data_IF_908702666775
#
_entry.id   IF_908702666775
#
_cell.length_a   1.000
_cell.length_b   1.000
_cell.length_c   1.000
_cell.angle_alpha   90.00
_cell.angle_beta   90.00
_cell.angle_gamma   90.00
#
_symmetry.space_group_name_H-M   'P 1'
#
loop_
_entity.id
_entity.type
_entity.pdbx_description
1 polymer ?
#
# COMPACT_ATOMS: atom_id res chain seq x y z
N UNK A 1 11.87 -7.37 -6.37
CA UNK A 1 11.13 -7.37 -5.93
C UNK A 1 10.31 -7.05 -5.08
N UNK A 2 9.39 -6.43 -4.93
CA UNK A 2 7.95 -6.13 -3.31
C UNK A 2 6.99 -6.90 -4.00
N UNK A 3 6.17 -6.06 -3.74
CA UNK A 3 4.49 -6.41 -4.42
C UNK A 3 4.12 -6.62 -5.96
N UNK A 4 3.49 -7.78 -6.32
CA UNK A 4 2.77 -7.32 -7.93
C UNK A 4 1.46 -7.74 -7.71
N UNK A 5 0.54 -6.45 -8.15
CA UNK A 5 -0.86 -6.84 -8.34
C UNK A 5 -0.93 -6.80 -9.93
N UNK A 6 -2.10 -8.48 -10.09
CA UNK A 6 -2.24 -8.55 -11.62
C UNK A 6 -3.60 -8.65 -11.80
N UNK A 7 -4.61 -8.12 -10.88
CA UNK A 7 -5.88 -7.66 -11.07
C UNK A 7 -6.29 -6.27 -10.35
N UNK A 8 -7.67 -6.58 -9.91
CA UNK A 8 -8.20 -5.79 -9.45
C UNK A 8 -6.86 -6.01 -7.82
N UNK A 9 -6.98 -4.85 -7.46
CA UNK A 9 -6.43 -5.02 -5.80
C UNK A 9 -6.74 -3.41 -4.84
N UNK A 10 -6.38 -3.88 -3.57
CA UNK A 10 -6.09 -2.18 -3.16
C UNK A 10 -4.95 -2.89 -2.11
N UNK A 11 -3.82 -2.06 -2.45
CA UNK A 11 -2.38 -2.20 -1.94
C UNK A 11 -2.51 -1.32 -1.02
N UNK A 12 -2.15 -1.19 -0.20
CA UNK A 12 -2.32 0.30 0.96
C UNK A 12 -1.57 0.20 2.50
N UNK A 13 -1.51 1.16 3.40
CA UNK A 13 -0.94 0.94 4.35
C UNK A 13 0.83 -0.09 4.45
N UNK A 14 1.36 -0.16 3.60
CA UNK A 14 2.34 -1.52 3.54
C UNK A 14 3.82 -0.39 3.28
N UNK A 15 4.50 -0.93 4.00
CA UNK A 15 5.76 -0.58 3.44
C UNK A 15 7.02 -1.81 2.58
N UNK A 16 6.95 -1.08 2.00
CA UNK A 16 7.38 -2.40 0.40
C UNK A 16 8.79 -1.98 0.19
N UNK A 17 9.41 -2.52 -0.08
CA UNK A 17 11.01 -2.67 0.31
C UNK A 17 11.01 -3.70 -1.82
N UNK A 18 11.51 -2.56 -2.93
CA UNK A 18 12.10 -2.62 -3.86
C UNK A 18 10.38 -2.26 -4.46
N UNK A 19 9.73 -3.01 -5.96
CA UNK A 19 9.39 -2.02 -6.67
C UNK A 19 7.45 -2.84 -6.06
N UNK A 20 6.64 -1.78 -6.16
CA UNK A 20 4.94 -2.27 -5.76
C UNK A 20 4.85 -2.31 -7.52
N UNK A 21 4.48 -2.90 -8.20
CA UNK A 21 4.22 -3.15 -9.71
C UNK A 21 2.89 -3.57 -9.91
N UNK A 22 2.01 -2.79 -11.20
CA UNK A 22 1.28 -3.66 -11.40
C UNK A 22 1.26 -4.49 -12.89
N UNK A 23 0.98 -5.41 -13.30
CA UNK A 23 1.29 -6.16 -14.36
C UNK A 23 -0.20 -6.67 -15.16
N UNK A 24 -0.35 -7.07 -16.11
CA UNK A 24 -1.62 -7.37 -16.86
C UNK A 24 -1.18 -8.78 -16.87
N UNK A 25 -1.78 -10.01 -16.63
CA UNK A 25 -2.00 -11.30 -17.04
C UNK A 25 -3.15 -11.58 -18.13
N UNK A 26 -2.88 -13.27 -18.44
CA UNK A 26 -3.23 -13.91 -19.47
C UNK A 26 -5.03 -14.06 -19.07
N UNK A 27 -5.01 -14.64 -17.67
CA UNK A 27 -5.99 -14.77 -17.30
C UNK A 27 -6.85 -13.62 -16.80
N UNK A 28 -6.14 -12.07 -16.79
CA UNK A 28 -7.08 -11.09 -16.58
C UNK A 28 -6.62 -10.10 -17.62
N UNK A 29 -6.73 -9.87 -18.56
CA UNK A 29 -6.45 -9.33 -20.11
C UNK A 29 -6.50 -8.06 -19.75
N UNK A 30 -7.31 -7.75 -18.66
CA UNK A 30 -7.70 -5.91 -18.29
C UNK A 30 -7.36 -5.68 -16.97
N UNK A 31 -6.94 -5.16 -15.88
CA UNK A 31 -6.52 -4.36 -15.00
C UNK A 31 -7.44 -3.64 -14.77
N UNK A 32 -8.55 -3.29 -13.56
CA UNK A 32 -9.47 -2.49 -13.37
C UNK A 32 -9.38 -2.67 -12.02
N UNK A 33 -10.32 -1.08 -11.16
CA UNK A 33 -10.14 -1.36 -9.90
C UNK A 33 -9.05 -1.22 -8.74
N UNK A 34 -8.26 -0.41 -9.04
CA UNK A 34 -7.03 -0.66 -8.76
C UNK A 34 -6.65 0.65 -8.20
N UNK A 35 -6.62 0.38 -6.50
CA UNK A 35 -5.86 1.61 -5.62
C UNK A 35 -4.42 0.91 -4.52
N UNK A 36 -3.55 1.94 -4.97
CA UNK A 36 -2.03 1.83 -4.26
C UNK A 36 -2.12 3.72 -3.23
N UNK A 37 -2.65 3.26 -2.26
CA UNK A 37 -2.79 3.85 -1.47
C UNK A 37 -2.03 4.40 -0.17
N UNK A 38 -1.48 5.29 0.42
CA UNK A 38 -0.56 5.64 1.78
C UNK A 38 0.48 4.32 1.87
N UNK A 39 1.23 3.90 0.78
CA UNK A 39 2.51 2.87 1.05
C UNK A 39 3.54 3.55 1.53
N UNK A 40 4.24 3.27 1.97
CA UNK A 40 6.08 3.86 2.15
C UNK A 40 6.76 3.11 1.58
N UNK A 41 7.27 3.10 0.04
CA UNK A 41 8.01 2.44 -0.64
C UNK A 41 9.62 2.56 -1.07
N UNK A 42 10.36 2.25 -0.34
CA UNK A 42 11.50 1.82 -0.64
C UNK A 42 12.19 0.96 -1.60
N UNK A 43 11.86 2.09 -2.90
CA UNK A 43 12.05 2.06 -3.98
C UNK A 43 10.51 2.76 -4.82
N UNK A 44 10.18 1.96 -6.22
CA UNK A 44 9.60 2.63 -7.38
C UNK A 44 8.17 1.70 -7.27
N UNK A 45 7.59 2.80 -7.62
CA UNK A 45 6.13 2.05 -8.39
C UNK A 45 5.74 2.26 -9.65
N UNK A 46 5.81 0.88 -10.25
CA UNK A 46 5.57 0.17 -11.66
C UNK A 46 4.54 0.08 -12.01
N UNK A 47 3.86 1.13 -12.93
CA UNK A 47 2.66 0.39 -13.63
C UNK A 47 2.16 0.07 -15.11
N UNK A 48 2.55 -1.11 -14.98
CA UNK A 48 2.61 -2.06 -16.01
C UNK A 48 0.63 -2.65 -16.55
N UNK A 49 0.44 -2.61 -17.21
CA UNK A 49 -0.33 -3.83 -18.47
C UNK A 49 -1.64 -2.64 -18.09
N UNK A 50 -2.10 -1.47 -17.97
CA UNK A 50 -2.81 -0.56 -18.38
C UNK A 50 -3.16 -0.08 -19.59
N UNK A 51 -3.50 -1.20 -20.70
CA UNK A 51 -3.67 -0.45 -22.40
C UNK A 51 -4.32 0.71 -22.74
N UNK A 52 -3.89 1.27 -23.25
CA UNK A 52 -4.61 2.53 -24.02
C UNK A 52 -6.14 2.25 -24.17
N UNK A 53 -6.05 3.25 -23.09
CA UNK A 53 -8.06 3.72 -23.14
C UNK A 53 -8.67 3.48 -21.66
N UNK A 54 -9.58 3.91 -21.58
CA UNK A 54 -10.86 4.89 -20.48
C UNK A 54 -10.61 3.71 -19.02
N UNK A 55 -9.85 2.75 -19.72
CA UNK A 55 -10.05 1.49 -17.94
C UNK A 55 -8.79 1.96 -17.06
N UNK A 56 -7.68 3.01 -17.14
CA UNK A 56 -6.90 3.43 -16.73
C UNK A 56 -7.85 4.64 -15.57
N UNK A 57 -8.73 4.96 -16.01
CA UNK A 57 -9.77 5.80 -14.82
C UNK A 57 -9.81 5.19 -13.46
N UNK A 58 -9.91 3.69 -13.57
CA UNK A 58 -10.41 2.83 -12.74
C UNK A 58 -8.54 3.09 -11.74
N UNK A 59 -7.46 2.78 -12.17
CA UNK A 59 -6.45 3.38 -11.04
C UNK A 59 -6.29 4.36 -10.59
N UNK A 60 -6.26 4.41 -9.10
CA UNK A 60 -5.84 5.47 -8.25
C UNK A 60 -4.63 4.86 -7.39
N UNK A 61 -3.70 6.19 -7.51
CA UNK A 61 -2.28 6.09 -6.62
C UNK A 61 -2.38 7.19 -5.84
N UNK A 62 -2.23 7.36 -4.55
CA UNK A 62 -2.42 8.30 -3.62
C UNK A 62 -1.85 8.10 -2.50
N UNK A 63 -1.68 9.53 -2.20
CA UNK A 63 -0.55 9.36 -0.40
C UNK A 63 0.18 8.56 -0.21
N UNK A 64 1.08 8.40 -1.17
CA UNK A 64 2.28 7.47 -1.03
C UNK A 64 3.80 7.95 -0.80
N UNK A 65 4.50 7.31 -0.24
CA UNK A 65 5.91 7.75 -0.32
C UNK A 65 6.63 7.12 -1.02
N UNK A 66 7.27 7.72 -1.91
CA UNK A 66 8.60 6.43 -2.87
C UNK A 66 10.18 7.40 -1.78
N UNK A 67 11.19 6.78 -1.60
CA UNK A 67 12.82 6.75 -1.13
C UNK A 67 12.86 5.99 -1.93
N UNK A 68 13.91 6.95 -2.84
CA UNK A 68 14.84 6.51 -3.42
C UNK A 68 14.24 5.54 -4.96
N UNK A 69 13.06 6.32 -5.62
CA UNK A 69 12.85 5.84 -6.37
C UNK A 69 11.28 6.87 -7.09
N UNK A 70 10.93 6.40 -7.75
CA UNK A 70 9.71 6.99 -8.88
C UNK A 70 8.25 6.28 -9.23
N UNK A 71 7.32 6.86 -9.37
CA UNK A 71 6.25 6.43 -10.07
C UNK A 71 6.54 6.02 -11.41
N UNK A 72 6.25 5.10 -12.52
CA UNK A 72 6.88 5.02 -13.51
C UNK A 72 5.97 4.37 -14.68
N UNK A 73 5.44 4.80 -15.79
CA UNK A 73 4.69 4.24 -16.31
C UNK A 73 3.22 4.65 -16.14
N UNK A 74 2.81 5.98 -15.80
CA UNK A 74 1.66 6.54 -15.87
C UNK A 74 1.56 6.39 -16.89
N UNK A 75 -0.30 5.66 -16.47
CA UNK A 75 -1.65 5.95 -17.90
C UNK A 75 -1.97 7.18 -17.57
N UNK A 76 -2.51 7.54 -18.78
CA UNK A 76 -3.21 8.91 -18.62
C UNK A 76 -4.14 9.07 -18.29
N UNK A 77 -5.25 8.20 -18.11
CA UNK A 77 -6.59 8.39 -17.13
C UNK A 77 -6.58 7.69 -16.08
N UNK A 78 -5.45 7.62 -14.93
CA UNK A 78 -5.35 7.43 -13.94
C UNK A 78 -4.98 8.69 -13.13
N UNK A 79 -6.06 8.16 -11.87
CA UNK A 79 -5.71 9.42 -10.58
C UNK A 79 -4.58 9.49 -9.47
N UNK A 80 -3.74 10.43 -9.64
CA UNK A 80 -2.46 10.52 -8.72
C UNK A 80 -2.85 12.11 -8.25
N UNK A 81 -2.52 11.88 -6.35
CA UNK A 81 -2.39 12.64 -5.48
C UNK A 81 -1.48 12.75 -4.48
N UNK A 82 -1.05 13.47 -3.79
CA UNK A 82 -0.44 13.44 -2.84
C UNK A 82 1.21 12.58 -2.40
N UNK A 83 1.40 12.14 -3.73
CA UNK A 83 2.90 11.27 -3.60
C UNK A 83 3.40 11.58 -3.69
N UNK A 84 4.44 11.53 -2.81
CA UNK A 84 5.47 12.47 -2.69
C UNK A 84 7.07 11.39 -3.09
N UNK A 85 7.89 11.83 -3.44
CA UNK A 85 9.29 11.33 -3.94
C UNK A 85 10.58 11.80 -3.39
N UNK A 86 11.26 11.03 -3.17
CA UNK A 86 13.05 11.51 -2.27
C UNK A 86 13.60 10.75 -2.64
N UNK A 87 14.92 11.21 -3.01
CA UNK A 87 16.27 10.66 -3.22
C UNK A 87 16.87 9.52 -1.90
N UNK A 88 17.50 8.42 -1.83
CA UNK A 88 17.90 7.80 -0.68
C UNK A 88 19.15 8.60 -0.33
N UNK A 89 18.96 8.52 0.88
CA UNK A 89 19.80 9.66 1.75
C UNK A 89 19.45 11.39 2.13
N UNK A 90 18.43 11.63 1.71
CA UNK A 90 17.30 12.76 1.66
C UNK A 90 17.09 12.30 3.80
N UNK A 91 17.65 13.22 3.94
CA UNK A 91 17.61 13.72 5.47
C UNK A 91 16.40 14.25 6.07
N UNK A 92 15.68 14.08 7.06
CA UNK A 92 14.56 14.67 7.81
C UNK A 92 13.06 14.12 7.33
N UNK A 93 13.37 12.91 6.52
CA UNK A 93 12.24 12.35 5.76
C UNK A 93 11.27 11.48 6.84
N UNK A 94 12.48 10.40 7.21
CA UNK A 94 12.46 9.83 8.28
C UNK A 94 13.02 9.33 9.73
N UNK A 95 13.02 8.90 10.44
CA UNK A 95 13.68 8.94 11.74
C UNK A 95 15.36 8.39 11.51
N UNK A 96 15.15 7.01 11.02
CA UNK A 96 16.30 6.64 10.56
C UNK A 96 16.63 5.31 9.27
N UNK A 97 16.39 5.67 8.20
CA UNK A 97 15.82 5.33 7.48
C UNK A 97 17.32 3.82 6.66
N UNK A 98 18.40 4.20 7.50
CA UNK A 98 19.79 3.30 7.16
C UNK A 98 19.22 1.83 8.28
N UNK A 99 18.74 2.10 8.99
CA UNK A 99 18.62 0.60 10.07
C UNK A 99 16.86 0.59 10.08
N UNK A 100 16.17 0.85 8.70
CA UNK A 100 14.75 0.35 8.22
C UNK A 100 14.03 0.97 8.97
N UNK A 101 14.11 2.36 10.14
CA UNK A 101 12.92 3.09 10.79
C UNK A 101 12.42 4.15 9.53
N UNK A 102 11.31 3.69 9.41
CA UNK A 102 10.37 4.67 8.49
C UNK A 102 9.44 5.56 9.03
N UNK A 103 9.18 5.45 10.46
CA UNK A 103 8.54 6.85 10.96
C UNK A 103 8.91 7.99 10.43
N UNK A 104 8.29 8.85 10.18
CA UNK A 104 8.21 10.21 9.79
C UNK A 104 9.40 10.72 10.26
N UNK A 105 9.95 11.37 11.03
CA UNK A 105 10.85 12.15 11.68
C UNK A 105 10.42 13.28 11.63
N UNK A 106 10.24 14.01 13.43
CA UNK A 106 10.18 15.78 13.56
C UNK A 106 10.18 16.29 12.48
N UNK A 107 8.73 17.24 12.40
CA UNK A 107 8.94 18.10 11.46
C UNK A 107 8.99 17.63 9.71
N UNK A 108 9.10 16.45 9.34
CA UNK A 108 8.94 15.75 7.97
C UNK A 108 8.31 16.40 7.51
N UNK A 109 8.30 16.36 5.70
CA UNK A 109 7.30 17.09 4.74
C UNK A 109 6.03 16.33 4.72
N UNK A 110 6.08 15.10 5.44
CA UNK A 110 5.24 13.79 5.05
C UNK A 110 4.09 14.12 5.99
N UNK A 111 4.20 14.89 7.11
CA UNK A 111 3.20 15.53 8.46
C UNK A 111 2.46 16.16 7.82
N UNK A 112 1.17 15.91 7.42
CA UNK A 112 -0.24 16.14 7.64
C UNK A 112 -0.26 16.88 5.88
N UNK A 113 0.55 15.95 5.05
CA UNK A 113 0.87 16.82 3.86
C UNK A 113 -0.29 15.43 2.62
N UNK A 114 -0.62 14.47 3.39
CA UNK A 114 -1.82 13.72 2.56
C UNK A 114 -3.14 14.33 1.67
N UNK A 115 -3.80 13.49 0.75
CA UNK A 115 -4.83 14.35 0.34
C UNK A 115 -5.84 13.36 0.83
N UNK A 116 -6.57 14.28 1.61
CA UNK A 116 -7.96 13.18 2.58
C UNK A 116 -8.61 13.22 2.27
N UNK A 117 -8.83 13.19 0.87
CA UNK A 117 -10.18 12.72 0.62
C UNK A 117 -9.90 11.42 -0.21
N UNK A 118 -8.87 10.49 0.06
CA UNK A 118 -7.88 9.64 -0.68
C UNK A 118 -7.46 8.69 0.30
N UNK A 119 -7.47 9.29 1.99
CA UNK A 119 -6.93 9.02 3.25
C UNK A 119 -7.81 7.86 3.52
N UNK A 120 -7.28 6.50 4.24
CA UNK A 120 -7.32 5.24 4.66
C UNK A 120 -7.64 5.34 6.41
N UNK A 121 -8.62 4.75 6.66
CA UNK A 121 -8.89 4.94 8.09
C UNK A 121 -7.98 5.16 8.71
N UNK A 122 -7.00 3.63 8.59
CA UNK A 122 -5.86 3.38 9.69
C UNK A 122 -4.41 3.43 8.56
N UNK A 123 -3.48 2.82 9.46
CA UNK A 123 -2.09 3.60 9.36
C UNK A 123 -1.37 2.04 9.07
N UNK A 124 -0.36 1.48 8.91
CA UNK A 124 0.17 0.35 9.07
C UNK A 124 0.28 -0.22 10.56
N UNK A 125 0.36 0.31 11.54
CA UNK A 125 0.37 0.07 12.75
C UNK A 125 -1.13 -0.32 13.34
N UNK A 126 -2.10 0.07 12.69
CA UNK A 126 -3.78 -0.15 13.04
C UNK A 126 -3.90 0.94 13.81
N UNK A 127 -3.23 2.13 13.81
CA UNK A 127 -3.51 3.07 14.76
C UNK A 127 -4.89 3.80 13.34
N UNK A 128 -5.73 4.97 14.28
CA UNK A 128 -6.18 5.64 13.45
C UNK A 128 -5.98 6.53 12.77
N UNK A 129 -6.12 7.15 11.67
CA UNK A 129 -5.39 8.58 11.01
C UNK A 129 -6.75 9.35 11.31
N UNK A 130 -5.85 10.90 11.83
CA UNK A 130 -6.38 12.04 11.88
C UNK A 130 -5.83 13.12 11.14
N UNK A 131 -6.76 14.40 11.44
CA UNK A 131 -6.86 15.32 10.18
C UNK A 131 -5.61 15.91 11.23
N UNK A 132 -4.47 16.75 10.78
CA UNK A 132 -3.99 16.69 9.34
C UNK A 132 -3.38 15.15 9.08
N UNK A 133 -3.53 14.71 8.22
CA UNK A 133 -3.35 13.47 7.57
C UNK A 133 -1.79 12.96 6.92
N UNK A 134 -1.09 11.82 7.50
CA UNK A 134 -0.01 11.69 7.29
C UNK A 134 0.05 11.13 5.60
N UNK A 135 1.33 11.43 4.33
CA UNK A 135 1.61 10.56 3.78
C UNK A 135 2.07 9.42 3.75
N UNK A 136 2.55 8.17 3.46
CA UNK A 136 2.73 6.81 3.68
C UNK A 136 2.21 6.27 4.34
N UNK A 137 2.87 4.95 5.45
CA UNK A 137 2.36 3.88 5.63
C UNK A 137 2.25 4.27 7.12
N UNK A 138 3.19 5.25 7.87
CA UNK A 138 2.84 5.81 9.15
C UNK A 138 1.68 7.02 9.48
N UNK A 139 1.12 6.49 10.91
CA UNK A 139 0.17 8.09 11.11
C UNK A 139 0.86 8.83 11.88
N UNK A 140 1.33 9.98 12.30
CA UNK A 140 1.94 10.70 13.42
C UNK A 140 0.87 11.59 14.50
N UNK A 141 0.00 12.12 13.81
CA UNK A 141 -0.81 12.97 14.92
C UNK A 141 -1.14 12.19 16.36
N UNK A 142 -1.20 12.82 16.89
CA UNK A 142 -0.94 12.60 18.78
C UNK A 142 -0.09 11.77 19.40
N UNK A 143 0.86 11.62 18.00
CA UNK A 143 2.05 10.50 18.97
C UNK A 143 3.56 10.92 18.71
N UNK A 144 4.15 10.46 19.71
CA UNK A 144 5.31 11.21 20.18
C UNK A 144 6.52 10.36 19.28
N UNK A 145 6.06 9.03 19.14
CA UNK A 145 7.46 8.02 18.44
C UNK A 145 6.20 6.97 17.98
N UNK A 146 7.29 5.88 16.70
CA UNK A 146 6.18 4.63 16.40
C UNK A 146 5.63 3.86 17.64
N UNK A 147 4.84 3.66 17.82
CA UNK A 147 3.66 2.74 19.16
C UNK A 147 4.24 1.57 18.58
N UNK A 148 4.61 0.75 17.15
CA UNK A 148 4.70 -0.25 17.20
C UNK A 148 3.71 -0.99 16.48
N UNK A 149 4.10 -2.31 15.88
CA UNK A 149 2.88 -2.95 15.56
C UNK A 149 2.53 -3.75 16.70
N UNK A 150 1.41 -3.50 17.13
CA UNK A 150 0.48 -4.13 18.39
C UNK A 150 0.35 -6.00 17.98
N UNK A 151 1.31 -6.72 18.73
CA UNK A 151 0.96 -8.23 18.68
C UNK A 151 -0.46 -8.13 19.04
N UNK A 152 -1.59 -8.55 17.98
CA UNK A 152 -2.89 -9.10 17.80
C UNK A 152 -2.55 -10.60 18.16
N UNK A 153 -3.72 -11.15 18.66
CA UNK A 153 -4.31 -12.90 19.07
C UNK A 153 -3.72 -13.22 17.75
N UNK A 154 -3.75 -13.07 16.70
CA UNK A 154 -3.75 -13.58 15.91
C UNK A 154 -2.29 -13.15 14.31
N UNK A 155 -1.67 -14.25 14.10
CA UNK A 155 -1.25 -14.91 13.18
C UNK A 155 -0.25 -16.08 13.08
N UNK A 156 -0.41 -16.62 14.25
CA UNK A 156 -0.82 -18.24 14.69
C UNK A 156 -1.00 -18.35 15.77
N UNK A 157 -2.27 -18.42 16.46
CA UNK A 157 -2.47 -19.20 18.00
C UNK A 157 -1.78 -20.49 18.03
N UNK A 158 -0.31 -20.12 18.75
CA UNK A 158 -0.13 -21.79 18.83
C UNK A 158 -0.08 -22.29 20.22
N UNK A 159 -1.21 -22.12 20.70
CA UNK A 159 -1.69 -22.50 21.73
C UNK A 159 -3.41 -21.82 21.61
N UNK A 160 -4.40 -22.75 21.19
CA UNK A 160 -5.60 -23.13 21.45
C UNK A 160 -6.34 -23.69 20.42
N UNK A 161 -6.66 -24.23 19.98
CA UNK A 161 -7.54 -25.02 18.64
C UNK A 161 -6.93 -25.14 17.62
N UNK A 162 -6.10 -26.54 17.42
CA UNK A 162 -6.27 -26.26 15.88
C UNK A 162 -7.16 -26.41 14.73
N UNK A 163 -7.06 -25.69 13.88
CA UNK A 163 -8.16 -25.99 12.78
C UNK A 163 -8.14 -27.01 12.30
N UNK A 164 -9.09 -28.26 12.75
CA UNK A 164 -8.22 -29.31 12.13
C UNK A 164 -9.49 -29.91 11.39
N UNK A 165 -10.53 -28.63 11.29
CA UNK A 165 -12.08 -28.91 10.94
C UNK A 165 -11.81 -28.32 9.56
N UNK A 166 -11.96 -28.79 8.05
CA UNK A 166 -11.94 -28.16 7.11
C UNK A 166 -13.36 -27.57 7.05
N UNK A 167 -13.44 -26.36 6.25
CA UNK A 167 -14.99 -25.20 6.18
C UNK A 167 -15.80 -26.89 4.75
N UNK A 168 -16.95 -26.90 5.98
CA UNK A 168 -17.79 -27.38 4.89
C UNK A 168 -18.05 -27.10 3.56
N UNK A 169 -17.92 -27.70 1.82
CA UNK A 169 -17.10 -27.60 0.40
C UNK A 169 -19.42 -26.79 0.57
N UNK A 170 -18.88 -26.01 -0.02
CA UNK A 170 -19.85 -25.11 -0.70
C UNK A 170 -20.93 -25.90 -1.13
N UNK A 171 -22.16 -25.35 -0.41
CA UNK A 171 -23.54 -26.37 -1.07
C UNK A 171 -23.60 -25.09 -2.82
N UNK A 172 -23.87 -25.95 -3.90
CA UNK A 172 -23.97 -25.69 -4.98
C UNK A 172 -23.06 -25.93 -6.09
N UNK A 173 -22.03 -26.00 -6.21
CA UNK A 173 -20.78 -26.39 -6.85
C UNK A 173 -21.24 -27.52 -8.18
N UNK A 174 -21.50 -27.00 -8.95
CA UNK A 174 -21.82 -27.87 -10.18
C UNK A 174 -20.59 -27.45 -11.18
N UNK A 175 -19.66 -28.98 -10.88
CA UNK A 175 -18.85 -28.71 -11.74
C UNK A 175 -19.21 -29.07 -13.21
N UNK A 176 -19.25 -28.55 -14.59
CA UNK A 176 -19.29 -29.01 -15.87
C UNK A 176 -18.57 -29.35 -16.01
N UNK A 177 -17.92 -31.13 -16.67
CA UNK A 177 -17.50 -31.67 -17.05
C UNK A 177 -17.07 -30.78 -18.57
N UNK A 178 -15.70 -30.32 -19.20
CA UNK A 178 -15.79 -30.46 -20.59
C UNK A 178 -15.78 -32.02 -21.45
#
# INVERSE_FOLDING_TARGET
QGIVAIADAIVRNNIVIGTLETQSHEQVPVMRNVTIGNNTVIGSIALRGWGSGNLSTSLSVANNVLYGGSITNPPSAASFSSNLQYSFGTSGIFVDPNNWDFWPAPGSPLIGAADAARVQSKDFNGTSRQDPFDVGAYETEGLTSNPGWPIQDSFKDGASNADVIPPLPPAGLTIIPL
#
